data_IF_706739943033
#
_entry.id   IF_706739943033
#
_cell.length_a   1.000
_cell.length_b   1.000
_cell.length_c   1.000
_cell.angle_alpha   90.00
_cell.angle_beta   90.00
_cell.angle_gamma   90.00
#
_symmetry.space_group_name_H-M   'P 1'
#
loop_
_entity.id
_entity.type
_entity.pdbx_description
1 polymer ?
#
# COMPACT_ATOMS: atom_id res chain seq x y z
N UNK A 1 -22.59 -55.18 -22.66
CA UNK A 1 -23.94 -54.63 -23.71
C UNK A 1 -22.79 -53.17 -25.07
N UNK A 2 -22.56 -54.17 -25.83
CA UNK A 2 -21.95 -53.75 -27.03
C UNK A 2 -22.96 -52.98 -28.32
N UNK A 3 -23.25 -51.95 -28.85
CA UNK A 3 -23.97 -51.21 -30.09
C UNK A 3 -23.05 -50.39 -29.94
N UNK A 4 -23.53 -49.31 -31.59
CA UNK A 4 -22.45 -49.67 -32.54
C UNK A 4 -21.56 -47.76 -32.84
N UNK A 5 -20.53 -48.00 -33.89
CA UNK A 5 -20.18 -46.87 -34.81
C UNK A 5 -20.48 -46.81 -36.40
N UNK A 6 -21.16 -45.07 -36.16
CA UNK A 6 -20.96 -44.56 -37.93
C UNK A 6 -22.19 -43.27 -37.58
N UNK A 7 -21.95 -42.54 -38.90
CA UNK A 7 -20.65 -42.09 -39.37
C UNK A 7 -20.59 -40.26 -39.58
N UNK A 8 -19.82 -39.56 -40.37
CA UNK A 8 -19.57 -37.84 -40.49
C UNK A 8 -20.28 -37.82 -41.94
N UNK A 9 -21.08 -36.49 -41.07
CA UNK A 9 -21.32 -35.74 -42.45
C UNK A 9 -20.32 -34.37 -42.33
N UNK A 10 -19.29 -34.05 -43.10
CA UNK A 10 -19.53 -33.10 -43.33
C UNK A 10 -20.07 -31.78 -44.48
N UNK A 11 -20.37 -30.82 -43.99
CA UNK A 11 -20.64 -29.50 -44.58
C UNK A 11 -19.61 -28.87 -44.87
N UNK A 12 -18.91 -28.52 -45.98
CA UNK A 12 -17.99 -27.47 -46.53
C UNK A 12 -19.23 -25.86 -46.69
N UNK A 13 -19.22 -25.15 -45.76
CA UNK A 13 -20.05 -23.92 -46.53
C UNK A 13 -18.72 -23.15 -46.51
N UNK A 14 -18.60 -22.89 -47.90
CA UNK A 14 -17.17 -21.60 -48.16
C UNK A 14 -18.16 -20.14 -47.60
N UNK A 15 -17.70 -19.24 -46.65
CA UNK A 15 -17.75 -18.29 -46.83
C UNK A 15 -16.54 -17.35 -47.47
N UNK A 16 -16.55 -16.09 -48.61
CA UNK A 16 -15.97 -15.69 -49.01
C UNK A 16 -16.14 -14.29 -48.60
N UNK A 17 -14.94 -14.03 -47.61
CA UNK A 17 -14.91 -12.72 -46.71
C UNK A 17 -14.23 -12.20 -47.45
N UNK A 18 -14.48 -10.98 -47.96
CA UNK A 18 -13.87 -9.88 -48.39
C UNK A 18 -12.57 -9.44 -47.66
N UNK A 19 -11.38 -9.36 -48.18
CA UNK A 19 -10.22 -9.21 -47.17
C UNK A 19 -10.37 -7.31 -47.33
N UNK A 20 -11.09 -6.22 -46.74
CA UNK A 20 -11.18 -4.72 -46.60
C UNK A 20 -9.64 -5.14 -45.77
N UNK A 21 -8.61 -4.53 -46.69
CA UNK A 21 -7.43 -4.10 -45.79
C UNK A 21 -7.69 -2.68 -45.18
N UNK A 22 -8.34 -2.53 -44.28
CA UNK A 22 -8.77 -1.33 -43.62
C UNK A 22 -7.37 -1.17 -42.72
N UNK A 23 -6.64 -0.33 -42.76
CA UNK A 23 -5.48 0.16 -41.49
C UNK A 23 -6.76 0.72 -40.66
N UNK A 24 -6.97 -0.03 -39.69
CA UNK A 24 -7.62 0.38 -38.01
C UNK A 24 -6.67 1.54 -37.55
N UNK A 25 -7.35 2.41 -37.24
CA UNK A 25 -6.65 3.77 -36.80
C UNK A 25 -6.04 3.35 -35.83
N UNK A 26 -4.81 3.43 -35.63
CA UNK A 26 -4.18 3.39 -34.65
C UNK A 26 -4.78 4.48 -33.19
N UNK A 27 -5.36 3.56 -31.94
CA UNK A 27 -5.98 4.28 -30.98
C UNK A 27 -5.10 5.19 -30.69
N UNK A 28 -5.11 6.34 -29.91
CA UNK A 28 -4.29 7.43 -29.76
C UNK A 28 -4.00 6.97 -28.22
N UNK A 29 -2.39 7.10 -28.11
CA UNK A 29 -1.60 6.47 -26.97
C UNK A 29 -2.20 7.03 -25.84
N UNK A 30 -3.22 6.77 -24.85
CA UNK A 30 -3.25 7.42 -23.74
C UNK A 30 -2.09 8.30 -23.29
N UNK A 31 -2.03 9.52 -23.48
CA UNK A 31 -0.82 10.54 -22.93
C UNK A 31 -0.63 10.56 -21.49
N UNK A 32 -0.52 9.59 -20.67
CA UNK A 32 -0.44 9.26 -19.59
C UNK A 32 0.78 10.63 -18.69
N UNK A 33 0.53 10.93 -17.65
CA UNK A 33 1.30 12.35 -16.78
C UNK A 33 2.25 11.63 -16.29
N UNK A 34 3.48 12.28 -16.35
CA UNK A 34 4.51 11.80 -15.43
C UNK A 34 4.46 12.55 -14.03
N UNK A 35 4.45 11.57 -12.80
CA UNK A 35 4.67 11.81 -11.80
C UNK A 35 5.95 11.95 -11.34
N UNK A 36 6.60 12.70 -10.74
CA UNK A 36 7.69 12.80 -10.00
C UNK A 36 7.26 13.08 -8.26
N UNK A 37 8.72 11.57 -8.25
CA UNK A 37 8.78 11.32 -6.35
C UNK A 37 9.88 12.01 -6.12
N UNK A 38 9.76 12.43 -5.07
CA UNK A 38 11.21 12.68 -4.20
C UNK A 38 10.92 12.23 -2.61
N UNK A 39 11.96 11.15 -2.31
CA UNK A 39 11.71 10.88 -0.96
C UNK A 39 13.02 11.05 -0.83
N UNK A 40 13.33 12.39 0.10
CA UNK A 40 14.54 12.95 0.79
C UNK A 40 14.73 12.43 1.84
N UNK A 41 13.69 11.67 2.77
CA UNK A 41 14.28 10.47 3.84
C UNK A 41 15.02 10.00 3.52
N UNK A 42 14.64 9.09 2.28
CA UNK A 42 15.73 8.08 1.81
C UNK A 42 16.87 8.33 0.65
N UNK A 43 16.48 9.67 0.15
CA UNK A 43 17.72 10.39 -0.96
C UNK A 43 17.50 9.94 -1.99
N UNK A 44 15.77 9.61 -2.54
CA UNK A 44 15.45 8.50 -3.72
C UNK A 44 15.08 9.43 -5.14
N UNK A 45 15.16 9.66 -5.90
CA UNK A 45 14.54 10.22 -6.71
C UNK A 45 13.52 9.16 -8.32
N UNK A 46 12.03 9.27 -8.38
CA UNK A 46 11.97 8.25 -9.27
C UNK A 46 10.62 8.63 -10.09
N UNK A 47 9.99 8.32 -10.69
CA UNK A 47 8.90 8.62 -11.83
C UNK A 47 7.90 7.33 -12.05
N UNK A 48 6.72 7.30 -12.00
CA UNK A 48 5.79 7.12 -12.75
C UNK A 48 5.03 7.66 -13.76
N UNK A 49 4.11 6.60 -14.75
CA UNK A 49 3.34 7.24 -15.58
C UNK A 49 1.53 7.09 -15.29
N UNK A 50 0.62 8.10 -15.19
CA UNK A 50 -0.36 7.39 -14.41
C UNK A 50 -1.22 8.23 -15.54
N UNK A 51 -3.04 8.24 -14.84
CA UNK A 51 -3.35 8.82 -16.07
C UNK A 51 -4.41 9.76 -14.92
N UNK A 52 -5.37 10.80 -15.33
CA UNK A 52 -6.39 11.27 -15.13
C UNK A 52 -7.45 10.19 -14.27
N UNK A 53 -7.34 8.90 -14.84
CA UNK A 53 -8.60 8.11 -14.39
C UNK A 53 -7.98 6.96 -13.11
N UNK A 54 -6.88 7.89 -12.54
CA UNK A 54 -6.32 6.31 -11.99
C UNK A 54 -7.68 6.56 -10.63
N UNK A 55 -7.93 4.94 -10.39
CA UNK A 55 -9.03 4.93 -9.30
C UNK A 55 -8.57 4.69 -7.86
N UNK A 56 -8.84 5.09 -6.88
CA UNK A 56 -8.26 4.13 -5.51
C UNK A 56 -9.00 3.33 -4.84
N UNK A 57 -8.54 1.95 -4.75
CA UNK A 57 -8.98 0.88 -4.36
C UNK A 57 -9.48 0.98 -2.84
N UNK A 58 -10.25 1.46 -2.32
CA UNK A 58 -11.29 1.58 -1.38
C UNK A 58 -11.44 0.59 -0.44
N UNK A 59 -11.59 -1.05 -1.35
CA UNK A 59 -11.11 -2.22 -1.01
C UNK A 59 -10.26 -2.59 -1.17
N UNK A 60 -9.47 -3.97 -0.03
CA UNK A 60 -8.43 -5.00 -0.19
C UNK A 60 -8.59 -5.25 -2.00
N UNK A 61 -7.43 -5.31 -2.73
CA UNK A 61 -6.92 -5.91 -3.58
C UNK A 61 -7.38 -7.39 -3.84
N UNK A 62 -7.38 -8.21 -5.26
CA UNK A 62 -7.51 -9.61 -5.27
C UNK A 62 -5.86 -10.44 -4.72
N UNK A 63 -6.52 -11.19 -3.67
CA UNK A 63 -4.81 -12.11 -2.67
C UNK A 63 -4.00 -11.13 -1.44
N UNK A 64 -4.73 -10.01 -1.53
CA UNK A 64 -4.03 -9.19 -0.33
C UNK A 64 -5.64 -9.37 0.71
N UNK A 65 -6.04 -10.28 1.37
CA UNK A 65 -7.03 -10.07 2.41
C UNK A 65 -6.89 -8.91 3.94
N UNK A 66 -8.00 -8.13 4.03
CA UNK A 66 -8.08 -7.75 4.90
C UNK A 66 -8.30 -8.49 5.96
N UNK A 67 -7.88 -8.45 7.62
CA UNK A 67 -8.07 -9.00 8.60
C UNK A 67 -8.67 -8.24 9.26
N UNK A 68 -9.24 -8.73 10.32
CA UNK A 68 -10.20 -8.07 11.57
C UNK A 68 -9.18 -7.34 12.51
N UNK A 69 -7.94 -7.93 12.72
CA UNK A 69 -6.82 -6.91 13.16
C UNK A 69 -6.06 -5.87 12.51
N UNK A 70 -5.87 -5.91 11.63
CA UNK A 70 -5.61 -4.43 10.66
C UNK A 70 -6.60 -3.56 10.25
N UNK A 71 -8.17 -3.85 10.42
CA UNK A 71 -8.88 -3.33 10.28
C UNK A 71 -9.15 -2.36 11.67
N UNK A 72 -8.99 -3.34 12.92
CA UNK A 72 -8.90 -2.95 14.36
C UNK A 72 -7.83 -1.75 14.02
N UNK A 73 -6.69 -1.99 14.01
CA UNK A 73 -5.30 -1.25 14.24
C UNK A 73 -5.26 0.28 13.08
N UNK A 74 -6.25 0.06 12.14
CA UNK A 74 -6.47 1.56 10.98
C UNK A 74 -7.84 2.19 11.62
N UNK A 75 -8.44 1.44 12.53
CA UNK A 75 -9.79 2.19 13.34
C UNK A 75 -9.12 2.94 14.33
N UNK A 76 -8.07 2.72 15.12
CA UNK A 76 -7.50 3.22 16.52
C UNK A 76 -6.36 4.26 15.89
N UNK A 77 -5.81 4.12 14.69
CA UNK A 77 -5.18 4.97 14.23
C UNK A 77 -5.68 5.94 14.26
N UNK A 78 -7.21 6.10 13.45
CA UNK A 78 -7.97 6.77 12.83
C UNK A 78 -8.58 7.74 14.08
N UNK A 79 -9.01 7.01 14.90
CA UNK A 79 -10.16 7.68 16.45
C UNK A 79 -8.54 8.43 17.09
N UNK A 80 -7.29 7.84 16.87
CA UNK A 80 -6.29 9.09 17.26
C UNK A 80 -6.47 10.36 16.39
N UNK A 81 -5.75 10.21 15.58
CA UNK A 81 -5.88 11.46 14.46
C UNK A 81 -7.01 12.54 14.54
N UNK A 82 -8.25 12.44 14.74
CA UNK A 82 -8.99 12.83 14.82
C UNK A 82 -9.18 13.56 16.42
N UNK A 83 -8.73 13.06 16.93
CA UNK A 83 -8.54 13.74 18.58
C UNK A 83 -7.26 14.95 18.55
N UNK A 84 -6.23 14.48 17.73
CA UNK A 84 -4.77 14.68 17.66
C UNK A 84 -4.08 14.41 18.94
N UNK A 85 -3.13 14.65 19.25
CA UNK A 85 -1.72 14.77 19.88
C UNK A 85 -1.40 14.96 20.27
N UNK A 86 0.02 14.53 21.26
CA UNK A 86 1.12 15.50 22.32
C UNK A 86 2.01 14.54 21.75
N UNK A 87 3.09 14.41 20.93
CA UNK A 87 4.10 13.81 20.47
C UNK A 87 5.61 14.29 21.37
N UNK A 88 6.28 12.88 21.98
CA UNK A 88 7.85 13.52 22.30
C UNK A 88 8.54 13.94 20.77
N UNK A 89 9.74 14.88 21.30
CA UNK A 89 10.34 15.54 20.12
C UNK A 89 11.89 15.05 20.62
N UNK A 90 12.79 14.68 19.56
CA UNK A 90 14.57 14.17 19.20
C UNK A 90 14.84 15.18 20.10
N UNK A 91 15.57 14.68 21.07
CA UNK A 91 16.35 16.00 21.68
C UNK A 91 15.40 16.22 23.08
N UNK A 92 14.46 15.78 23.15
CA UNK A 92 13.33 16.68 24.69
C UNK A 92 12.68 17.33 24.24
N UNK A 93 11.42 17.61 25.29
CA UNK A 93 10.10 18.58 24.87
C UNK A 93 8.95 17.28 23.86
N UNK A 94 8.15 18.77 24.03
CA UNK A 94 6.68 17.67 23.45
C UNK A 94 6.13 19.05 22.26
N UNK A 95 5.62 18.12 20.77
CA UNK A 95 5.18 18.86 19.99
C UNK A 95 3.60 18.82 19.94
N UNK A 96 2.91 19.97 19.64
CA UNK A 96 1.37 19.54 19.78
C UNK A 96 0.95 19.27 18.53
N UNK A 97 0.36 18.90 18.19
CA UNK A 97 -0.84 18.31 16.90
C UNK A 97 -2.11 18.59 17.03
N UNK A 98 -2.54 19.27 16.09
CA UNK A 98 -4.25 19.15 16.15
C UNK A 98 -4.63 18.09 15.69
N UNK A 99 -6.16 17.81 15.27
CA UNK A 99 -7.01 16.80 15.02
C UNK A 99 -6.81 16.75 13.26
N UNK A 100 -6.39 15.73 12.82
CA UNK A 100 -6.72 15.29 11.44
C UNK A 100 -7.54 14.71 11.43
N UNK A 101 -7.75 14.58 9.81
CA UNK A 101 -8.76 13.92 9.02
C UNK A 101 -8.35 12.13 9.21
N UNK A 102 -9.38 11.20 9.22
CA UNK A 102 -9.24 9.56 9.52
C UNK A 102 -8.32 9.06 7.71
N UNK A 103 -7.46 8.52 7.66
CA UNK A 103 -7.29 7.61 6.78
C UNK A 103 -8.58 6.63 6.42
N UNK A 104 -8.49 7.33 5.07
CA UNK A 104 -9.13 6.53 3.69
C UNK A 104 -8.42 5.08 3.90
N UNK A 105 -9.14 3.81 3.84
CA UNK A 105 -8.84 2.55 3.85
C UNK A 105 -7.93 2.77 1.80
N UNK A 106 -6.69 2.17 1.38
CA UNK A 106 -6.33 1.98 0.06
C UNK A 106 -5.58 0.44 -0.24
N UNK A 107 -6.42 -0.01 -0.95
CA UNK A 107 -5.48 -1.52 -1.57
C UNK A 107 -4.34 -1.45 -1.91
N UNK A 108 -3.66 -0.99 -2.91
CA UNK A 108 -2.39 -1.19 -2.99
C UNK A 108 -1.25 -0.46 -1.97
N UNK A 109 -1.62 0.89 -1.14
CA UNK A 109 -1.06 0.49 -0.24
C UNK A 109 -1.04 -0.44 0.99
N UNK A 110 -2.27 -1.20 1.12
CA UNK A 110 -2.38 -2.47 1.58
C UNK A 110 -1.50 -3.77 1.48
N UNK A 111 -1.28 -3.97 -0.13
CA UNK A 111 -0.40 -4.63 -0.87
C UNK A 111 0.67 -4.40 -0.32
N UNK A 112 1.31 -3.11 -0.57
CA UNK A 112 2.79 -2.95 -0.16
C UNK A 112 2.81 -3.23 1.11
N UNK A 113 2.21 -3.19 1.93
CA UNK A 113 2.19 -3.39 3.39
C UNK A 113 2.02 -4.70 3.40
N UNK A 114 1.73 -5.59 2.95
CA UNK A 114 1.56 -6.92 3.75
C UNK A 114 2.87 -7.64 2.64
N UNK A 115 3.19 -7.05 1.74
CA UNK A 115 4.60 -8.14 0.80
C UNK A 115 5.65 -7.41 1.85
N UNK A 116 5.45 -6.37 2.21
CA UNK A 116 6.59 -6.03 3.45
C UNK A 116 6.59 -6.61 4.68
N UNK A 117 5.26 -6.73 5.26
CA UNK A 117 5.14 -7.62 6.49
C UNK A 117 5.66 -8.84 6.77
N UNK A 118 5.55 -9.50 5.02
CA UNK A 118 6.03 -10.96 5.13
C UNK A 118 7.56 -10.70 4.54
N UNK A 119 7.85 -9.60 4.33
CA UNK A 119 9.56 -9.95 3.68
C UNK A 119 9.91 -9.91 5.22
N UNK A 120 9.48 -8.96 6.39
CA UNK A 120 9.99 -8.57 7.61
C UNK A 120 9.75 -9.95 8.35
N UNK A 121 8.56 -10.86 7.93
CA UNK A 121 8.33 -11.99 9.05
C UNK A 121 9.78 -13.12 8.41
N UNK A 122 9.84 -13.21 7.22
CA UNK A 122 10.91 -14.26 6.71
C UNK A 122 12.42 -13.87 6.97
N UNK A 123 12.56 -12.80 7.01
CA UNK A 123 13.85 -12.36 7.55
C UNK A 123 14.67 -12.91 8.96
N UNK A 124 13.76 -13.12 9.92
CA UNK A 124 13.86 -14.13 10.94
C UNK A 124 14.26 -13.08 11.90
N UNK A 125 14.00 -12.09 11.86
CA UNK A 125 14.96 -10.55 12.93
C UNK A 125 13.78 -9.87 13.32
N UNK A 126 13.55 -9.36 14.68
CA UNK A 126 12.70 -8.14 14.33
C UNK A 126 13.74 -6.02 14.78
N UNK A 127 14.45 -7.05 13.88
CA UNK A 127 15.32 -5.37 13.63
C UNK A 127 13.89 -5.01 11.85
N UNK A 128 13.53 -3.72 12.53
CA UNK A 128 12.72 -3.06 11.60
C UNK A 128 13.46 -1.98 10.37
N UNK A 129 14.05 -2.26 9.56
CA UNK A 129 14.57 -1.42 8.69
C UNK A 129 13.11 -1.13 7.67
N UNK A 130 13.21 0.17 7.03
CA UNK A 130 12.03 0.80 6.29
C UNK A 130 12.68 0.57 4.89
N UNK A 131 13.89 0.26 4.39
CA UNK A 131 14.56 0.01 3.07
C UNK A 131 14.46 -1.64 3.00
N UNK A 132 14.18 -2.04 2.10
CA UNK A 132 13.62 -3.56 2.07
C UNK A 132 15.47 -4.37 1.82
N UNK A 133 15.55 -5.42 2.41
CA UNK A 133 16.90 -5.57 2.89
C UNK A 133 16.47 -6.91 1.60
N UNK A 134 16.13 -7.25 1.24
CA UNK A 134 15.94 -8.13 0.07
C UNK A 134 15.94 -7.76 -1.73
N UNK A 135 15.26 -6.38 -1.88
CA UNK A 135 15.21 -5.69 -3.09
C UNK A 135 16.06 -4.07 -2.78
N UNK A 136 16.07 -3.61 -1.86
CA UNK A 136 16.88 -2.37 -2.07
C UNK A 136 15.84 -1.53 -1.99
N UNK A 137 14.56 -1.47 -2.26
CA UNK A 137 12.89 -0.63 -2.19
C UNK A 137 12.75 0.16 -1.03
N UNK A 138 12.94 1.06 -0.96
CA UNK A 138 11.99 1.85 0.24
C UNK A 138 10.52 2.20 0.47
N UNK A 139 9.97 2.54 0.98
CA UNK A 139 8.74 2.56 1.06
C UNK A 139 7.35 3.17 0.36
N UNK A 140 8.17 4.08 -0.42
CA UNK A 140 7.29 5.53 -1.43
C UNK A 140 7.63 4.44 -2.64
N UNK A 141 8.98 3.75 -2.77
CA UNK A 141 8.77 2.80 -3.98
C UNK A 141 7.81 1.88 -3.98
N UNK A 142 7.94 0.74 -2.61
CA UNK A 142 6.96 -0.23 -2.88
C UNK A 142 5.72 0.35 -2.72
N UNK A 143 5.22 1.55 -2.54
CA UNK A 143 3.66 1.78 -2.90
C UNK A 143 3.12 2.13 -4.07
N UNK A 144 4.47 2.58 -5.00
CA UNK A 144 4.23 3.01 -6.16
C UNK A 144 4.48 1.49 -7.01
N UNK A 145 5.29 0.93 -6.64
CA UNK A 145 5.37 -0.99 -7.65
C UNK A 145 4.36 -1.38 -7.27
N UNK A 146 3.63 -1.37 -6.09
CA UNK A 146 1.99 -1.90 -6.03
C UNK A 146 0.99 -1.45 -6.70
N UNK A 147 1.18 -0.26 -7.50
CA UNK A 147 0.09 -0.01 -8.39
C UNK A 147 -0.57 1.58 -7.82
N UNK A 148 0.16 1.96 -6.96
CA UNK A 148 -0.35 3.14 -6.09
C UNK A 148 -0.01 4.83 -7.08
N UNK A 149 -0.99 4.73 -8.21
CA UNK A 149 -0.22 6.15 -8.95
C UNK A 149 -1.21 6.78 -9.23
N UNK A 150 -1.64 8.06 -8.13
CA UNK A 150 -2.34 9.08 -8.22
C UNK A 150 -1.76 10.31 -8.82
N UNK A 151 -2.54 11.70 -9.51
CA UNK A 151 -2.07 12.56 -10.20
C UNK A 151 -2.07 13.09 -9.03
N UNK A 152 -1.07 14.17 -8.33
CA UNK A 152 -1.48 15.13 -7.19
C UNK A 152 -2.01 16.38 -7.94
N UNK A 153 -2.68 17.30 -7.19
CA UNK A 153 -2.71 18.45 -7.45
C UNK A 153 -1.69 19.84 -8.03
N UNK A 154 -1.64 20.24 -9.22
CA UNK A 154 -0.80 21.02 -9.90
C UNK A 154 -0.14 22.13 -8.24
N UNK A 155 1.18 21.51 -8.02
CA UNK A 155 1.75 22.26 -7.38
C UNK A 155 2.35 21.70 -5.60
N UNK A 156 1.46 20.65 -6.13
CA UNK A 156 1.72 19.39 -4.49
C UNK A 156 2.57 18.51 -5.07
N UNK A 157 2.89 17.85 -3.79
CA UNK A 157 3.82 16.57 -3.81
C UNK A 157 3.65 15.52 -3.49
N UNK A 158 3.69 14.11 -3.53
CA UNK A 158 3.14 12.90 -2.70
C UNK A 158 3.84 12.59 -1.80
N UNK A 159 3.21 12.49 -0.82
CA UNK A 159 4.07 12.20 0.31
C UNK A 159 3.66 11.03 1.02
N UNK A 160 5.14 9.89 1.21
CA UNK A 160 4.87 8.66 1.92
C UNK A 160 5.29 8.54 3.20
N UNK A 161 4.51 7.53 4.17
CA UNK A 161 4.85 7.62 5.62
C UNK A 161 4.41 6.23 5.52
N UNK A 162 5.48 5.44 6.30
CA UNK A 162 5.76 3.97 7.16
C UNK A 162 5.92 3.92 8.29
N UNK A 163 5.05 3.28 9.12
CA UNK A 163 5.13 2.89 10.41
C UNK A 163 5.25 1.41 11.23
N UNK A 164 6.45 1.28 11.32
CA UNK A 164 6.48 -0.16 11.42
C UNK A 164 6.47 -0.50 13.43
N UNK A 165 6.26 -1.85 13.68
CA UNK A 165 6.39 -2.60 14.66
C UNK A 165 6.20 -3.79 15.05
N UNK A 166 7.31 -4.38 15.80
CA UNK A 166 7.59 -6.06 16.29
C UNK A 166 7.07 -5.72 17.68
N UNK A 167 6.47 -6.76 17.54
CA UNK A 167 5.80 -7.26 19.05
C UNK A 167 5.87 -8.63 19.44
N UNK A 168 6.10 -9.43 20.77
CA UNK A 168 6.20 -10.94 21.00
C UNK A 168 4.98 -10.87 21.89
N UNK A 169 4.04 -10.58 21.19
CA UNK A 169 2.92 -10.43 21.81
C UNK A 169 1.95 -10.71 20.22
N UNK A 170 0.58 -11.55 20.43
CA UNK A 170 -0.18 -11.97 19.78
C UNK A 170 -0.96 -10.98 19.51
N UNK A 171 -1.09 -10.03 18.03
CA UNK A 171 -1.94 -9.02 17.65
C UNK A 171 -2.34 -8.05 18.77
N UNK A 172 -1.69 -7.43 19.28
CA UNK A 172 -2.53 -6.06 20.50
C UNK A 172 -2.43 -4.50 19.32
N UNK A 173 -3.40 -4.11 18.64
CA UNK A 173 -3.16 -3.03 18.28
C UNK A 173 -3.34 -1.92 19.04
N UNK A 174 -3.83 -2.05 20.05
CA UNK A 174 -3.66 -0.96 21.01
C UNK A 174 -2.11 -0.61 21.74
N UNK A 175 -1.86 -1.77 22.14
CA UNK A 175 -0.55 -1.91 22.61
C UNK A 175 0.49 -1.05 20.90
N UNK A 176 0.69 -0.97 20.12
CA UNK A 176 1.24 -0.65 18.25
C UNK A 176 1.14 0.42 18.41
N UNK A 177 -0.22 0.83 18.64
CA UNK A 177 -0.69 2.84 18.85
C UNK A 177 0.26 3.43 19.67
N UNK A 178 0.16 2.75 20.87
CA UNK A 178 0.80 3.34 22.10
C UNK A 178 2.27 3.44 21.91
N UNK A 179 2.97 2.35 21.38
CA UNK A 179 4.40 2.34 20.81
C UNK A 179 4.42 3.17 19.99
N UNK A 180 3.68 3.45 18.94
CA UNK A 180 4.09 4.19 18.12
C UNK A 180 3.81 5.88 18.74
N UNK A 181 2.93 6.01 19.27
CA UNK A 181 3.12 7.33 20.25
C UNK A 181 4.24 7.23 20.84
N UNK A 182 4.60 7.02 21.99
CA UNK A 182 6.28 6.41 22.15
C UNK A 182 7.12 7.08 21.40
N UNK A 183 7.46 7.08 20.58
CA UNK A 183 8.66 7.45 19.51
C UNK A 183 8.53 8.56 19.05
N UNK A 184 9.07 9.74 18.39
CA UNK A 184 9.01 11.02 17.94
C UNK A 184 8.62 10.99 16.68
N UNK A 185 9.38 9.80 15.98
CA UNK A 185 9.01 9.81 14.69
C UNK A 185 7.65 9.24 13.92
N UNK A 186 7.57 8.05 14.63
CA UNK A 186 5.79 7.60 14.73
C UNK A 186 5.15 7.97 15.03
N UNK A 187 5.12 9.21 16.10
CA UNK A 187 3.79 9.57 16.80
C UNK A 187 3.41 11.29 16.16
N UNK A 188 4.80 11.90 15.22
CA UNK A 188 4.50 12.92 13.91
C UNK A 188 4.00 12.20 13.13
N UNK A 189 3.83 11.27 12.69
CA UNK A 189 3.28 10.54 11.29
C UNK A 189 2.31 9.81 11.63
N UNK A 190 1.70 9.29 12.63
CA UNK A 190 0.17 9.39 12.77
C UNK A 190 -0.62 10.49 12.59
N UNK A 191 -0.02 12.07 13.33
CA UNK A 191 -1.02 13.09 13.18
C UNK A 191 -0.80 14.12 12.16
N UNK A 192 0.24 14.47 11.01
CA UNK A 192 0.74 14.78 10.65
C UNK A 192 -0.24 15.35 9.61
N UNK A 193 -0.63 16.44 9.15
CA UNK A 193 -1.72 16.54 8.08
C UNK A 193 -1.50 16.26 6.78
N UNK A 194 -1.91 15.74 6.12
CA UNK A 194 -1.61 16.47 4.26
C UNK A 194 -2.98 16.78 3.95
N UNK A 195 -2.38 18.04 3.04
CA UNK A 195 -3.30 19.03 3.02
C UNK A 195 -4.56 18.94 2.22
N UNK A 196 -4.93 17.76 1.90
CA UNK A 196 -6.59 17.04 0.80
C UNK A 196 -6.83 15.78 0.78
N UNK A 197 -5.91 14.90 1.00
CA UNK A 197 -6.42 13.56 0.79
C UNK A 197 -5.30 12.59 1.58
N UNK A 198 -5.32 12.03 2.81
CA UNK A 198 -4.83 10.88 3.33
C UNK A 198 -5.67 9.07 3.06
N UNK A 199 -4.25 9.20 2.33
CA UNK A 199 -4.72 7.30 2.65
C UNK A 199 -3.94 6.49 3.15
N UNK A 200 -4.48 5.09 3.78
CA UNK A 200 -3.94 4.45 5.10
C UNK A 200 -4.12 2.87 4.58
N UNK A 201 -3.38 2.27 5.27
CA UNK A 201 -3.70 1.26 4.97
C UNK A 201 -2.45 -0.07 5.98
N UNK A 202 -2.96 -0.46 6.77
CA UNK A 202 -2.03 -1.76 7.95
C UNK A 202 -2.23 -3.32 7.45
N UNK A 203 -0.85 -3.65 7.50
CA UNK A 203 -0.81 -5.25 7.34
C UNK A 203 -0.11 -5.60 8.53
N UNK A 204 -0.69 -6.98 8.69
CA UNK A 204 -0.14 -7.69 9.99
C UNK A 204 0.41 -9.36 9.29
N UNK A 205 1.30 -9.93 10.14
CA UNK A 205 1.42 -11.25 10.09
C UNK A 205 2.32 -11.10 11.06
N UNK A 206 1.95 -12.70 11.70
CA UNK A 206 2.70 -13.42 12.62
C UNK A 206 3.66 -14.75 12.34
N UNK A 207 4.79 -14.59 13.30
CA UNK A 207 5.97 -15.47 12.60
C UNK A 207 6.01 -16.31 14.01
N UNK A 208 8.06 -17.27 13.87
CA UNK A 208 8.30 -17.32 14.55
C UNK A 208 9.95 -16.43 14.51
N UNK A 209 10.19 -15.91 15.90
CA UNK A 209 11.40 -15.72 15.79
C UNK A 209 12.20 -16.50 17.05
N UNK A 210 13.18 -17.32 16.81
CA UNK A 210 14.11 -18.08 17.96
C UNK A 210 12.88 -19.13 18.62
N UNK A 211 11.82 -19.18 17.92
CA UNK A 211 10.69 -20.25 18.93
C UNK A 211 9.57 -19.28 19.39
N UNK A 212 9.92 -17.54 19.45
CA UNK A 212 8.87 -17.07 20.02
C UNK A 212 7.68 -16.38 19.01
N UNK A 213 6.64 -16.67 19.32
CA UNK A 213 5.82 -15.36 18.57
C UNK A 213 6.22 -14.02 18.14
N UNK A 214 6.10 -13.76 16.77
CA UNK A 214 6.63 -12.17 16.74
C UNK A 214 5.33 -11.95 15.58
N UNK A 215 4.54 -10.74 16.42
CA UNK A 215 4.07 -9.93 15.20
C UNK A 215 4.56 -9.07 14.69
N UNK A 216 4.31 -8.75 13.09
CA UNK A 216 4.37 -7.72 12.28
C UNK A 216 3.19 -6.48 11.99
N UNK A 217 4.09 -5.02 12.17
CA UNK A 217 2.77 -4.49 11.83
C UNK A 217 3.74 -3.52 10.77
N UNK A 218 2.63 -2.96 10.01
CA UNK A 218 3.47 -1.64 8.69
C UNK A 218 1.76 -0.97 8.35
N UNK A 219 2.24 -0.16 8.79
CA UNK A 219 1.20 1.17 8.55
C UNK A 219 1.94 2.10 7.27
N UNK A 220 1.26 2.06 5.93
CA UNK A 220 1.73 2.89 5.25
C UNK A 220 0.46 3.97 4.80
N UNK A 221 0.78 5.43 4.80
CA UNK A 221 0.73 6.18 4.82
C UNK A 221 0.86 7.14 3.33
N UNK A 222 -0.33 7.24 2.20
CA UNK A 222 0.30 8.23 1.19
C UNK A 222 -1.00 9.95 1.29
N UNK A 223 -0.30 10.70 0.31
CA UNK A 223 -1.39 11.83 0.26
C UNK A 223 -0.35 13.19 0.07
N UNK A 224 -1.01 14.20 -0.40
CA UNK A 224 -0.54 15.59 -0.87
C UNK A 224 -1.44 16.48 0.14
#
# INVERSE_FOLDING_TARGET
MSFPFLPRASVVLGLLTLSACGSSPTPPTPKGEVVQVTDSEYGVNFEYTTSRDFSYALAALPGYTHSAAEVHLLTLVNEERVKGGVCPVRGGGQRTYGPARPLLFEGHLHRAASDYARELAESGSTVLAHRSALTGLVPSQRVVGAGYHPLPPKGAALEFNESLAAEWLKSDPAGVVAAWKASPEHCGALYEPMLSFSHGAVAWVETQVHGQPVSYWVLNTAGY
#
